data_IF_167320956626
#
_entry.id   IF_167320956626
#
_cell.length_a   1.000
_cell.length_b   1.000
_cell.length_c   1.000
_cell.angle_alpha   90.00
_cell.angle_beta   90.00
_cell.angle_gamma   90.00
#
_symmetry.space_group_name_H-M   'P 1'
#
loop_
_entity.id
_entity.type
_entity.pdbx_description
1 polymer ?
#
# COMPACT_ATOMS: atom_id res chain seq x y z
N UNK A 1 -22.43 5.18 -5.38
CA UNK A 1 -22.50 6.73 -4.64
C UNK A 1 -22.92 6.07 -3.65
N UNK A 2 -22.34 7.05 -2.56
CA UNK A 2 -22.82 6.99 -1.20
C UNK A 2 -23.65 8.47 -0.84
N UNK A 3 -25.13 7.98 -0.07
CA UNK A 3 -25.82 8.87 -0.03
C UNK A 3 -25.75 9.16 1.59
N UNK A 4 -25.69 10.61 1.77
CA UNK A 4 -25.81 10.99 3.24
C UNK A 4 -27.59 11.49 3.71
N UNK A 5 -27.92 11.04 4.73
CA UNK A 5 -29.57 11.23 5.15
C UNK A 5 -29.19 12.43 6.10
N UNK A 6 -29.61 13.57 5.67
CA UNK A 6 -29.37 15.24 6.04
C UNK A 6 -30.42 15.59 5.72
N UNK A 7 -31.52 16.00 6.88
CA UNK A 7 -33.20 16.19 7.04
C UNK A 7 -33.08 17.18 6.36
N UNK A 8 -32.61 17.98 5.51
CA UNK A 8 -33.49 19.13 4.61
C UNK A 8 -32.21 19.74 3.40
N UNK A 9 -31.32 18.33 2.80
CA UNK A 9 -30.11 18.37 1.88
C UNK A 9 -30.21 16.99 1.29
N UNK A 10 -29.82 16.93 -0.26
CA UNK A 10 -30.00 15.51 -0.81
C UNK A 10 -28.40 15.70 -1.34
N UNK A 11 -27.45 15.07 -0.31
CA UNK A 11 -25.86 14.67 -0.41
C UNK A 11 -25.78 13.72 -0.73
N UNK A 12 -24.70 13.45 -2.62
CA UNK A 12 -24.15 12.44 -2.85
C UNK A 12 -23.45 12.20 -3.07
N UNK A 13 -22.13 11.60 -2.44
CA UNK A 13 -20.60 11.19 -2.99
C UNK A 13 -20.61 10.14 -3.98
N UNK A 14 -19.97 11.26 -5.08
CA UNK A 14 -19.48 9.82 -6.14
C UNK A 14 -17.67 9.86 -6.07
N UNK A 15 -17.74 8.62 -5.51
CA UNK A 15 -16.20 8.04 -5.54
C UNK A 15 -15.60 7.59 -7.07
N UNK A 16 -14.49 7.69 -7.43
CA UNK A 16 -13.73 7.42 -8.75
C UNK A 16 -12.33 7.17 -8.31
N UNK A 17 -11.62 6.55 -9.54
CA UNK A 17 -10.28 6.59 -9.23
C UNK A 17 -9.21 5.86 -8.19
N UNK A 18 -9.89 4.93 -7.45
CA UNK A 18 -9.37 4.28 -5.73
C UNK A 18 -8.02 4.02 -6.61
N UNK A 19 -7.09 4.69 -5.84
CA UNK A 19 -5.87 4.16 -6.51
C UNK A 19 -4.97 3.43 -4.78
N UNK A 20 -3.85 2.26 -5.07
CA UNK A 20 -3.08 2.23 -3.69
C UNK A 20 -2.03 2.51 -3.98
N UNK A 21 -1.41 3.51 -2.87
CA UNK A 21 0.07 3.70 -3.32
C UNK A 21 0.66 2.58 -2.72
N UNK A 22 2.20 3.04 -2.09
CA UNK A 22 3.28 2.08 -1.53
C UNK A 22 3.33 1.74 -0.83
N UNK A 23 3.45 0.94 0.38
CA UNK A 23 3.10 1.01 1.31
C UNK A 23 4.72 1.95 2.21
N UNK A 24 4.22 2.63 3.17
CA UNK A 24 4.81 3.81 3.44
C UNK A 24 4.41 3.62 4.97
N UNK A 25 5.83 4.66 5.91
CA UNK A 25 5.59 4.56 7.64
C UNK A 25 5.52 5.93 7.35
N UNK A 26 4.24 6.73 8.46
CA UNK A 26 4.00 7.91 8.67
C UNK A 26 4.41 7.93 9.52
N UNK A 27 5.93 9.07 10.05
CA UNK A 27 6.33 9.44 11.14
C UNK A 27 5.79 10.60 12.29
N UNK A 28 6.00 10.24 13.60
CA UNK A 28 5.42 11.43 14.59
C UNK A 28 5.99 13.07 14.19
N UNK A 29 6.93 13.02 12.94
CA UNK A 29 7.29 14.40 12.45
C UNK A 29 6.61 14.59 11.40
N UNK A 30 5.17 14.23 10.97
CA UNK A 30 4.47 13.84 9.97
C UNK A 30 5.31 13.48 8.28
N UNK A 31 6.35 12.74 8.64
CA UNK A 31 7.52 12.58 7.03
C UNK A 31 6.87 11.35 7.08
N UNK A 32 7.01 10.79 5.25
CA UNK A 32 7.10 9.99 5.32
C UNK A 32 8.31 8.81 4.76
N UNK A 33 7.93 7.84 5.12
CA UNK A 33 9.19 6.90 3.98
C UNK A 33 8.36 5.25 3.25
N UNK A 34 9.54 4.63 2.77
CA UNK A 34 9.36 3.85 2.16
C UNK A 34 9.29 2.76 3.46
N UNK A 35 8.48 1.89 3.89
CA UNK A 35 7.98 0.41 4.72
C UNK A 35 8.77 -0.35 3.83
N UNK A 36 9.83 -1.09 4.62
CA UNK A 36 9.91 -2.78 4.64
C UNK A 36 9.23 -3.59 5.64
N UNK A 37 9.09 -4.87 5.31
CA UNK A 37 8.53 -5.96 5.80
C UNK A 37 9.33 -6.22 7.19
N UNK A 38 10.52 -6.59 7.60
CA UNK A 38 11.12 -6.15 8.74
C UNK A 38 11.30 -4.96 9.40
N UNK A 39 10.91 -3.81 9.27
CA UNK A 39 10.91 -2.65 9.62
C UNK A 39 9.82 -2.81 10.62
N UNK A 40 8.66 -3.28 9.63
CA UNK A 40 7.43 -3.24 10.12
C UNK A 40 7.25 -4.39 11.38
N UNK A 41 7.91 -5.69 11.44
CA UNK A 41 7.99 -6.38 12.67
C UNK A 41 8.76 -5.91 13.77
N UNK A 42 10.12 -5.37 13.51
CA UNK A 42 10.53 -4.71 14.54
C UNK A 42 10.73 -3.53 15.42
N UNK A 43 9.76 -2.82 14.89
CA UNK A 43 9.18 -1.30 15.36
C UNK A 43 7.47 -1.60 15.94
N UNK A 44 7.10 -2.57 15.77
CA UNK A 44 5.74 -3.05 16.09
C UNK A 44 4.40 -2.60 15.04
N UNK A 45 5.05 -1.85 14.12
CA UNK A 45 4.17 -1.27 12.99
C UNK A 45 3.13 -2.39 12.16
N UNK A 46 2.28 -1.95 11.36
CA UNK A 46 1.58 -2.45 10.41
C UNK A 46 2.10 -2.41 8.93
N UNK A 47 2.54 -3.27 8.05
CA UNK A 47 2.87 -3.10 7.04
C UNK A 47 1.44 -2.31 6.23
N UNK A 48 1.51 -1.47 5.78
CA UNK A 48 0.22 -0.90 4.95
C UNK A 48 0.50 -0.11 3.97
N UNK A 49 0.29 0.51 3.05
CA UNK A 49 -0.39 1.24 2.02
C UNK A 49 -1.25 2.20 2.58
N UNK A 50 -1.04 3.72 1.68
CA UNK A 50 -2.19 4.31 1.59
C UNK A 50 -3.03 3.90 0.67
N UNK A 51 -4.37 4.68 0.58
CA UNK A 51 -5.73 4.21 -0.41
C UNK A 51 -6.17 6.07 -0.75
N UNK A 52 -5.93 6.09 -1.62
CA UNK A 52 -6.75 7.36 -1.92
C UNK A 52 -7.51 7.02 -3.57
N UNK A 53 -8.31 8.00 -3.02
CA UNK A 53 -9.24 7.78 -4.54
C UNK A 53 -9.97 9.66 -4.75
N UNK A 54 -10.57 10.13 -5.71
CA UNK A 54 -11.26 10.84 -6.02
C UNK A 54 -12.50 11.06 -5.60
N UNK A 55 -12.98 12.28 -5.13
CA UNK A 55 -14.23 12.65 -4.32
C UNK A 55 -14.90 13.53 -5.51
N UNK A 56 -16.62 13.78 -5.36
CA UNK A 56 -17.60 14.42 -6.13
C UNK A 56 -18.49 14.54 -5.54
N UNK A 57 -18.19 16.08 -4.46
CA UNK A 57 -19.65 16.32 -3.55
C UNK A 57 -21.42 16.52 -4.41
N UNK A 58 -22.05 15.83 -4.51
CA UNK A 58 -23.52 16.62 -4.92
C UNK A 58 -24.37 17.14 -3.81
N UNK A 59 -24.38 18.24 -4.04
CA UNK A 59 -25.87 19.13 -3.29
C UNK A 59 -27.12 19.59 -3.82
N UNK A 60 -27.90 18.65 -3.63
CA UNK A 60 -29.46 18.95 -4.34
C UNK A 60 -29.21 18.73 -5.80
N UNK A 61 -28.48 17.88 -6.17
CA UNK A 61 -28.25 17.58 -7.83
C UNK A 61 -27.24 18.19 -8.62
N UNK A 62 -26.43 19.57 -7.77
CA UNK A 62 -25.04 20.47 -8.23
C UNK A 62 -24.14 19.40 -8.23
N UNK A 63 -23.05 19.38 -8.95
CA UNK A 63 -21.44 19.16 -8.46
C UNK A 63 -20.64 20.23 -7.81
N UNK A 64 -19.93 19.80 -6.76
CA UNK A 64 -18.93 20.57 -6.81
C UNK A 64 -17.42 20.41 -7.07
N UNK A 65 -16.72 20.82 -7.57
CA UNK A 65 -15.22 20.34 -7.82
C UNK A 65 -15.14 19.57 -7.67
N UNK A 66 -14.38 18.38 -7.86
CA UNK A 66 -13.75 17.35 -7.86
C UNK A 66 -12.43 17.25 -7.20
N UNK A 67 -12.33 17.10 -5.85
CA UNK A 67 -11.07 16.52 -4.87
C UNK A 67 -10.45 15.32 -5.20
N UNK A 68 -9.18 15.82 -5.81
CA UNK A 68 -8.15 14.47 -6.39
C UNK A 68 -7.73 14.22 -5.39
N UNK A 69 -7.40 12.30 -5.30
CA UNK A 69 -5.88 11.86 -4.60
C UNK A 69 -6.18 12.39 -3.04
N UNK A 70 -7.35 11.99 -2.43
CA UNK A 70 -7.57 11.98 -1.57
C UNK A 70 -7.26 10.66 -0.39
N UNK A 71 -6.44 10.96 0.69
CA UNK A 71 -6.00 9.93 1.22
C UNK A 71 -7.57 9.01 2.18
N UNK A 72 -7.81 8.27 1.81
CA UNK A 72 -9.08 7.70 2.78
C UNK A 72 -8.94 6.57 4.12
N UNK A 73 -7.25 6.27 3.53
CA UNK A 73 -7.39 5.00 5.37
C UNK A 73 -5.97 4.22 4.49
N UNK A 74 -5.60 3.22 5.45
CA UNK A 74 -4.77 2.57 4.18
C UNK A 74 -5.00 1.13 4.46
N UNK A 75 -4.78 0.57 3.90
CA UNK A 75 -4.64 -0.98 3.41
C UNK A 75 -3.20 -1.99 3.89
N UNK A 76 -4.00 -3.28 4.38
CA UNK A 76 -2.62 -4.03 5.11
C UNK A 76 -2.08 -4.91 3.50
N UNK A 77 -0.92 -4.57 3.57
CA UNK A 77 -0.19 -4.90 2.47
C UNK A 77 0.55 -6.91 2.31
N UNK A 78 -0.09 -7.52 1.61
CA UNK A 78 0.87 -8.86 2.31
C UNK A 78 2.20 -9.09 1.63
N UNK A 79 3.21 -9.76 2.77
CA UNK A 79 4.02 -9.68 2.04
C UNK A 79 4.22 -10.70 1.26
N UNK A 80 5.76 -10.66 0.16
CA UNK A 80 5.61 -10.61 -1.33
C UNK A 80 5.10 -11.03 -2.47
N UNK A 81 3.64 -10.13 -1.93
CA UNK A 81 2.83 -9.91 -2.99
C UNK A 81 3.30 -8.58 -3.80
N UNK A 82 2.33 -8.16 -5.12
CA UNK A 82 2.73 -7.73 -6.50
C UNK A 82 2.89 -6.37 -5.62
N UNK A 83 2.33 -5.89 -4.77
CA UNK A 83 2.00 -4.49 -3.93
C UNK A 83 3.14 -4.21 -2.98
N UNK A 84 3.82 -5.26 -2.47
CA UNK A 84 5.52 -5.26 -1.38
C UNK A 84 6.20 -4.56 -2.21
N UNK A 85 6.69 -3.84 -0.99
CA UNK A 85 8.04 -3.10 -2.03
C UNK A 85 9.55 -4.06 -2.11
N UNK A 86 9.34 -5.37 -1.84
CA UNK A 86 9.96 -6.67 -1.95
C UNK A 86 9.97 -7.45 -3.04
N UNK A 87 9.01 -7.14 -3.64
CA UNK A 87 8.67 -7.77 -5.01
C UNK A 87 9.63 -7.59 -5.85
N UNK A 88 9.93 -8.53 -6.97
CA UNK A 88 10.76 -8.45 -7.92
C UNK A 88 10.86 -7.07 -9.06
N UNK A 89 9.51 -6.50 -9.15
CA UNK A 89 9.46 -5.31 -9.86
C UNK A 89 9.95 -3.96 -8.90
N UNK A 90 9.88 -3.76 -7.96
CA UNK A 90 10.45 -2.64 -7.07
C UNK A 90 11.47 -3.19 -6.39
N UNK A 91 11.83 -4.04 -5.50
CA UNK A 91 13.20 -4.26 -4.71
C UNK A 91 14.58 -3.39 -5.25
N UNK A 92 14.57 -3.27 -6.56
CA UNK A 92 15.99 -3.05 -7.17
C UNK A 92 15.83 -1.99 -7.85
N UNK A 93 14.91 -0.73 -7.78
CA UNK A 93 14.60 0.71 -8.31
C UNK A 93 14.29 0.75 -9.26
N UNK A 94 14.71 1.28 -10.11
CA UNK A 94 14.53 1.09 -11.81
C UNK A 94 14.23 0.02 -12.14
N UNK A 95 15.37 -0.89 -12.14
CA UNK A 95 15.09 -2.86 -12.80
C UNK A 95 14.17 -3.10 -12.17
N UNK A 96 13.45 -3.36 -13.38
CA UNK A 96 12.46 -4.84 -13.19
C UNK A 96 13.31 -6.27 -13.84
N UNK A 97 13.01 -6.85 -12.24
CA UNK A 97 13.64 -7.99 -12.10
C UNK A 97 12.36 -9.50 -12.86
N UNK A 98 13.10 -10.00 -13.34
CA UNK A 98 12.32 -11.40 -13.82
C UNK A 98 12.92 -12.29 -13.18
N UNK A 99 13.24 -13.10 -11.91
CA UNK A 99 13.72 -14.22 -10.93
C UNK A 99 12.88 -15.97 -11.71
N UNK A 100 11.93 -15.53 -12.20
CA UNK A 100 11.37 -16.99 -12.71
C UNK A 100 11.54 -17.28 -13.98
N UNK A 101 12.88 -16.04 -14.93
CA UNK A 101 12.92 -16.36 -16.29
C UNK A 101 14.23 -16.69 -16.82
N UNK A 102 15.27 -15.70 -16.03
CA UNK A 102 16.16 -15.16 -15.51
C UNK A 102 16.96 -15.87 -14.27
N UNK A 103 18.18 -17.15 -14.64
CA UNK A 103 18.64 -17.22 -12.64
C UNK A 103 19.76 -15.59 -12.36
N UNK A 104 20.04 -15.10 -13.07
CA UNK A 104 20.98 -13.81 -12.58
C UNK A 104 20.19 -12.92 -11.74
N UNK A 105 18.85 -12.65 -12.31
CA UNK A 105 17.65 -11.73 -11.62
C UNK A 105 17.76 -12.68 -10.72
N UNK A 106 17.13 -14.22 -10.59
CA UNK A 106 16.73 -14.43 -9.23
C UNK A 106 17.55 -14.86 -8.45
N UNK A 107 18.91 -14.55 -8.39
CA UNK A 107 20.34 -14.42 -7.36
C UNK A 107 20.32 -12.99 -7.12
N UNK A 108 20.31 -12.00 -7.79
CA UNK A 108 20.11 -10.61 -7.59
C UNK A 108 18.74 -10.41 -6.67
N UNK A 109 17.40 -11.11 -7.02
CA UNK A 109 16.85 -10.67 -6.73
C UNK A 109 16.83 -11.33 -4.47
N UNK A 110 17.32 -12.25 -4.56
CA UNK A 110 17.75 -13.05 -3.47
C UNK A 110 18.41 -12.68 -2.49
N UNK A 111 19.61 -11.63 -3.06
CA UNK A 111 21.05 -10.69 -2.67
C UNK A 111 20.29 -9.44 -1.43
N UNK A 112 19.12 -9.16 -2.55
CA UNK A 112 18.56 -7.68 -2.20
C UNK A 112 17.78 -8.25 -1.02
N UNK A 113 17.32 -9.28 -0.83
CA UNK A 113 16.21 -9.82 -0.05
C UNK A 113 16.94 -9.84 1.41
N UNK A 114 18.55 -10.60 1.00
CA UNK A 114 19.20 -10.84 2.57
C UNK A 114 19.61 -8.95 2.66
N UNK A 115 19.71 -8.00 1.67
CA UNK A 115 20.16 -7.23 2.20
C UNK A 115 19.21 -6.10 2.98
N UNK A 116 17.69 -5.97 3.05
CA UNK A 116 16.82 -5.69 3.20
C UNK A 116 16.34 -6.40 4.66
N UNK A 117 17.15 -7.53 5.07
CA UNK A 117 17.11 -8.44 6.33
C UNK A 117 16.41 -9.24 6.01
N UNK A 118 15.50 -10.02 4.52
CA UNK A 118 14.34 -10.67 4.79
C UNK A 118 15.33 -12.00 4.20
N UNK A 119 14.61 -13.47 4.71
CA UNK A 119 15.10 -14.67 3.92
C UNK A 119 14.66 -14.78 2.45
N UNK A 120 15.33 -15.19 1.60
CA UNK A 120 14.72 -15.82 0.63
C UNK A 120 14.13 -16.77 0.29
N UNK A 121 14.05 -18.06 1.11
CA UNK A 121 13.25 -18.41 1.47
C UNK A 121 11.90 -18.49 1.77
N UNK A 122 11.94 -17.02 2.61
CA UNK A 122 10.37 -16.94 2.79
C UNK A 122 9.22 -16.67 1.55
N UNK A 123 8.29 -17.71 1.76
CA UNK A 123 7.30 -17.85 0.58
C UNK A 123 6.78 -16.51 0.92
N UNK A 124 6.41 -15.72 1.86
CA UNK A 124 5.51 -14.91 2.08
C UNK A 124 3.99 -15.28 2.53
N UNK A 125 2.44 -14.48 1.59
CA UNK A 125 1.47 -14.58 1.82
C UNK A 125 1.05 -14.72 3.38
N UNK A 126 0.98 -13.41 4.29
CA UNK A 126 1.04 -12.72 5.36
C UNK A 126 0.82 -11.81 5.17
N UNK A 127 0.32 -11.26 6.61
CA UNK A 127 0.55 -9.70 6.66
C UNK A 127 0.95 -9.58 7.85
N UNK A 128 1.89 -8.54 8.11
CA UNK A 128 2.25 -7.80 9.45
C UNK A 128 1.56 -6.61 9.96
N UNK A 129 0.70 -7.74 11.07
CA UNK A 129 0.02 -6.46 12.14
C UNK A 129 0.42 -5.67 12.92
N UNK A 130 0.85 -5.05 13.31
CA UNK A 130 1.65 -4.59 14.70
C UNK A 130 2.45 -4.88 15.08
N UNK A 131 3.72 -5.58 14.13
CA UNK A 131 4.51 -6.37 14.16
C UNK A 131 4.42 -7.96 14.64
N UNK A 132 3.05 -8.39 13.83
CA UNK A 132 2.93 -10.01 14.57
C UNK A 132 2.08 -10.22 12.95
N UNK A 133 3.13 -11.31 12.32
CA UNK A 133 2.47 -11.79 11.49
C UNK A 133 1.41 -12.61 11.66
N UNK A 134 0.23 -12.45 10.85
CA UNK A 134 -0.92 -12.89 10.67
C UNK A 134 -1.27 -13.88 8.81
N UNK A 135 -1.96 -14.58 9.19
CA UNK A 135 -2.58 -15.25 8.09
C UNK A 135 -4.04 -15.73 7.97
N UNK A 136 -4.34 -15.61 7.05
CA UNK A 136 -6.05 -15.74 6.53
C UNK A 136 -6.52 -17.21 6.66
#
# INVERSE_FOLDING_TARGET
>A
MIKLDVIDQDIIIRVKNIQLGEPTIREADGSDHNSIPMECRLRKLTYMSPVCMDFTIWRNGVPSQPEKGVQVGNMPIMVRSRRCNLHSNHVAGDRVLHPTSSGEDHKLWEDLLREKGEDPLDPGGYFIINGTERVL
#
